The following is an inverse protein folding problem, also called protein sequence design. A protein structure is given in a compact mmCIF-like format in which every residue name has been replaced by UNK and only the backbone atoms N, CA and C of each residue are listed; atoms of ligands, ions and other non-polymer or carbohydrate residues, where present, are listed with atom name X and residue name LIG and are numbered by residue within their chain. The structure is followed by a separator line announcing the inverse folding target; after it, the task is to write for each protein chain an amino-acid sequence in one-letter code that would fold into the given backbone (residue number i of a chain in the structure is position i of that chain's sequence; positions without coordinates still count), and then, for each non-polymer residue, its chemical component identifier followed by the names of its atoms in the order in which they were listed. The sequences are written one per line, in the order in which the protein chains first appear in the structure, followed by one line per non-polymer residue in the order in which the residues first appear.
data_IF_930420824044
#
_entry.id   IF_930420824044
#
_cell.length_a   1.000
_cell.length_b   1.000
_cell.length_c   1.000
_cell.angle_alpha   90.00
_cell.angle_beta   90.00
_cell.angle_gamma   90.00
#
_symmetry.space_group_name_H-M   'P 1'
#
loop_
_entity.id
_entity.type
_entity.pdbx_description
1 polymer ?
#
# COMPACT_ATOMS: atom_id res chain seq x y z
N UNK A 1 26.50 -50.32 -4.27
CA UNK A 1 24.97 -49.31 -4.20
C UNK A 1 25.95 -48.45 -4.26
N UNK A 2 25.76 -47.21 -4.95
CA UNK A 2 26.34 -45.65 -4.87
C UNK A 2 26.00 -45.07 -3.68
N UNK A 3 26.39 -44.94 -2.61
CA UNK A 3 25.52 -44.06 -1.50
C UNK A 3 25.56 -42.74 -1.77
N UNK A 4 24.17 -42.63 -2.15
CA UNK A 4 23.86 -41.13 -2.29
C UNK A 4 23.47 -40.57 -1.42
N UNK A 5 23.53 -40.62 0.16
CA UNK A 5 23.17 -39.79 1.37
C UNK A 5 23.56 -38.37 1.23
N UNK A 6 24.84 -38.67 0.41
CA UNK A 6 25.04 -37.17 0.98
C UNK A 6 25.26 -35.96 -0.03
N UNK A 7 24.22 -36.71 -1.41
CA UNK A 7 23.18 -36.13 -2.55
C UNK A 7 22.47 -35.37 -2.07
N UNK A 8 21.40 -36.01 -1.59
CA UNK A 8 20.10 -36.22 -0.64
C UNK A 8 20.16 -35.24 0.30
N UNK A 9 21.11 -34.89 0.75
CA UNK A 9 21.67 -33.99 2.26
C UNK A 9 21.90 -32.85 1.85
N UNK A 10 22.85 -32.72 0.35
CA UNK A 10 23.37 -31.07 -0.23
C UNK A 10 22.22 -30.84 -0.69
N UNK A 11 20.92 -31.67 -1.78
CA UNK A 11 19.95 -31.11 -2.14
C UNK A 11 19.14 -30.45 -0.67
N UNK A 12 18.80 -31.04 0.26
CA UNK A 12 17.85 -30.74 1.43
C UNK A 12 18.44 -29.36 2.01
N UNK A 13 20.00 -28.73 2.21
CA UNK A 13 20.51 -27.70 2.57
C UNK A 13 20.04 -26.81 1.41
N UNK A 14 20.06 -26.83 0.51
CA UNK A 14 19.77 -26.16 -0.87
C UNK A 14 18.18 -25.27 -0.69
N UNK A 15 17.00 -26.44 -0.58
CA UNK A 15 15.94 -26.01 -0.21
C UNK A 15 15.84 -25.21 0.80
N UNK A 16 16.02 -25.19 1.73
CA UNK A 16 16.29 -24.73 2.62
C UNK A 16 16.59 -23.21 2.85
N UNK A 17 18.31 -23.16 1.67
CA UNK A 17 19.00 -22.33 1.96
C UNK A 17 18.25 -21.34 1.03
N UNK A 18 17.40 -21.64 0.12
CA UNK A 18 16.14 -21.00 -0.83
C UNK A 18 15.04 -20.31 -0.48
N UNK A 19 14.59 -21.14 0.71
CA UNK A 19 13.39 -20.74 1.21
C UNK A 19 13.92 -19.88 2.38
N UNK A 20 14.64 -20.03 2.54
CA UNK A 20 15.02 -18.80 4.00
C UNK A 20 15.06 -17.90 2.99
N UNK A 21 16.12 -17.80 1.93
CA UNK A 21 16.41 -16.32 1.36
C UNK A 21 14.74 -15.72 0.49
N UNK A 22 13.89 -16.91 -0.06
CA UNK A 22 12.59 -16.23 -0.48
C UNK A 22 12.03 -15.64 0.53
N UNK A 23 11.90 -16.46 1.47
CA UNK A 23 11.15 -16.01 2.93
C UNK A 23 11.74 -14.27 3.07
N UNK A 24 13.10 -14.30 3.36
CA UNK A 24 12.94 -12.27 3.42
C UNK A 24 13.52 -11.50 2.66
N UNK A 25 13.76 -11.67 1.45
CA UNK A 25 13.81 -10.70 0.31
C UNK A 25 12.21 -10.42 -0.38
N UNK A 26 11.41 -11.94 -0.78
CA UNK A 26 10.46 -12.21 -1.30
C UNK A 26 8.85 -11.49 -0.53
N UNK A 27 9.38 -12.95 0.44
CA UNK A 27 7.81 -12.63 1.24
C UNK A 27 7.20 -11.83 2.29
N UNK A 28 8.56 -11.45 2.70
CA UNK A 28 8.17 -10.26 4.05
C UNK A 28 8.45 -8.96 3.24
N UNK A 29 9.42 -8.98 2.10
CA UNK A 29 9.34 -7.11 1.64
C UNK A 29 7.82 -7.04 0.78
N UNK A 30 7.54 -7.69 0.15
CA UNK A 30 5.93 -7.88 -0.46
C UNK A 30 4.73 -7.73 0.84
N UNK A 31 4.91 -8.35 1.87
CA UNK A 31 4.34 -8.27 2.93
C UNK A 31 4.07 -7.10 3.40
N UNK A 32 5.33 -6.50 3.95
CA UNK A 32 5.72 -4.64 4.59
C UNK A 32 4.87 -4.17 3.51
N UNK A 33 4.81 -3.96 1.79
CA UNK A 33 4.80 -2.85 0.84
C UNK A 33 3.56 -2.56 1.21
N UNK A 34 1.99 -4.43 1.06
CA UNK A 34 1.09 -4.19 1.15
C UNK A 34 0.38 -3.81 2.54
N UNK A 35 0.88 -3.81 3.56
CA UNK A 35 0.64 -3.44 4.32
C UNK A 35 0.55 -1.67 4.60
N UNK A 36 1.79 -1.34 4.57
CA UNK A 36 1.92 0.31 3.89
C UNK A 36 1.06 1.04 3.37
N UNK A 37 1.16 0.05 2.10
CA UNK A 37 0.17 0.76 1.32
C UNK A 37 -1.62 0.44 1.84
N UNK A 38 -1.83 -0.31 1.95
CA UNK A 38 -3.04 -0.32 3.03
C UNK A 38 -3.95 0.97 3.89
N UNK A 39 -2.61 1.21 4.91
CA UNK A 39 -2.17 2.42 5.75
C UNK A 39 -2.43 3.44 5.22
N UNK A 40 -1.51 3.98 4.10
CA UNK A 40 -1.59 5.19 3.44
C UNK A 40 -2.42 5.44 2.40
N UNK A 41 -2.75 4.61 1.55
CA UNK A 41 -3.39 4.68 0.57
C UNK A 41 -5.42 4.35 0.73
N UNK A 42 -5.33 3.72 1.54
CA UNK A 42 -6.93 2.89 1.65
C UNK A 42 -7.79 4.46 2.13
N UNK A 43 -7.53 4.92 2.69
CA UNK A 43 -8.60 6.65 3.56
C UNK A 43 -8.40 7.13 2.07
N UNK A 44 -7.38 7.64 1.40
CA UNK A 44 -7.47 8.39 0.38
C UNK A 44 -8.02 7.58 -1.17
N UNK A 45 -8.03 6.63 -0.89
CA UNK A 45 -8.55 6.00 -2.04
C UNK A 45 -9.95 5.76 -2.14
N UNK A 46 -10.43 5.48 -1.01
CA UNK A 46 -11.55 5.67 -0.41
C UNK A 46 -12.52 6.83 -0.81
N UNK A 47 -11.96 7.88 -0.14
CA UNK A 47 -12.49 9.03 -0.37
C UNK A 47 -12.08 9.59 -2.18
N UNK A 48 -11.34 9.40 -2.33
CA UNK A 48 -11.42 9.63 -3.92
C UNK A 48 -12.59 8.89 -4.77
N UNK A 49 -12.50 7.66 -4.66
CA UNK A 49 -14.01 6.62 -5.03
C UNK A 49 -15.36 7.38 -4.38
N UNK A 50 -15.33 7.85 -3.13
CA UNK A 50 -16.88 8.99 -2.99
C UNK A 50 -16.91 9.81 -3.91
N UNK A 51 -15.92 10.55 -3.72
CA UNK A 51 -16.46 11.89 -4.55
C UNK A 51 -16.16 11.83 -6.06
N UNK A 52 -15.79 10.30 -6.45
CA UNK A 52 -16.01 10.51 -7.84
C UNK A 52 -17.46 9.81 -8.73
N UNK A 53 -17.79 9.05 -7.46
CA UNK A 53 -19.66 8.72 -7.34
C UNK A 53 -20.47 9.81 -7.37
N UNK A 54 -19.89 10.98 -7.03
CA UNK A 54 -20.75 12.00 -7.31
C UNK A 54 -21.56 11.80 -5.83
N UNK A 55 -21.55 11.70 -4.82
CA UNK A 55 -21.99 11.43 -3.36
C UNK A 55 -22.06 13.23 -2.43
N UNK A 56 -22.61 13.88 -3.17
CA UNK A 56 -22.50 15.15 -2.57
C UNK A 56 -23.29 15.26 -0.88
N UNK A 57 -24.14 14.46 -0.45
CA UNK A 57 -24.66 14.79 0.52
C UNK A 57 -23.81 14.50 1.88
N UNK A 58 -24.26 15.48 2.91
CA UNK A 58 -23.73 15.22 4.26
C UNK A 58 -23.16 13.92 4.90
N UNK A 59 -22.51 13.60 5.13
CA UNK A 59 -21.30 12.77 5.85
C UNK A 59 -20.10 13.03 6.59
N UNK A 60 -20.45 12.13 7.67
CA UNK A 60 -18.89 12.41 8.40
C UNK A 60 -18.05 12.24 8.19
N UNK A 61 -16.83 13.60 8.13
CA UNK A 61 -15.48 13.62 7.51
C UNK A 61 -15.35 14.22 6.17
N UNK A 62 -17.02 14.27 5.81
CA UNK A 62 -17.04 15.39 4.84
C UNK A 62 -17.01 16.57 5.36
N UNK A 63 -16.51 18.31 3.94
CA UNK A 63 -16.46 19.67 4.38
C UNK A 63 -17.35 19.77 3.50
N UNK A 64 -17.97 21.01 3.45
CA UNK A 64 -18.78 22.20 2.40
C UNK A 64 -17.92 22.45 1.36
N UNK A 65 -17.26 22.16 0.14
CA UNK A 65 -16.33 22.68 -0.63
C UNK A 65 -16.69 22.72 -1.95
N UNK A 66 -15.95 22.97 -3.07
CA UNK A 66 -15.99 22.54 -4.43
C UNK A 66 -15.32 21.64 -4.57
N UNK A 67 -16.06 20.56 -5.46
CA UNK A 67 -16.05 19.34 -5.64
C UNK A 67 -14.38 19.02 -5.93
N UNK A 68 -13.55 18.32 -5.30
CA UNK A 68 -12.23 18.36 -5.18
C UNK A 68 -11.56 17.92 -6.67
N UNK A 69 -12.23 16.90 -7.32
CA UNK A 69 -11.95 16.55 -8.19
C UNK A 69 -12.30 17.69 -10.07
N UNK A 70 -12.83 18.44 -9.52
CA UNK A 70 -13.13 19.30 -10.66
C UNK A 70 -12.22 20.76 -10.62
N UNK A 71 -12.37 21.29 -11.73
CA UNK A 71 -11.27 22.39 -11.86
C UNK A 71 -11.97 23.52 -11.37
N UNK A 72 -11.85 24.17 -10.38
CA UNK A 72 -12.38 25.00 -9.74
C UNK A 72 -13.24 26.63 -9.99
N UNK A 73 -13.43 26.17 -11.24
CA UNK A 73 -13.91 27.51 -12.07
C UNK A 73 -15.44 26.78 -12.35
N UNK A 74 -15.49 25.34 -12.65
CA UNK A 74 -16.94 24.74 -12.80
C UNK A 74 -17.08 23.97 -11.78
N UNK A 75 -16.28 24.04 -10.56
CA UNK A 75 -16.56 23.21 -9.35
C UNK A 75 -18.03 23.01 -8.74
N UNK A 76 -18.90 22.18 -8.75
CA UNK A 76 -19.72 21.62 -7.99
C UNK A 76 -19.59 22.06 -6.75
N UNK A 77 -20.21 22.77 -5.34
CA UNK A 77 -20.22 22.84 -4.47
C UNK A 77 -21.12 21.63 -3.81
N UNK A 78 -20.79 21.06 -2.29
CA UNK A 78 -21.34 20.05 -2.18
C UNK A 78 -20.60 19.58 -0.92
N UNK A 79 -21.01 18.49 0.08
CA UNK A 79 -20.52 18.00 0.87
C UNK A 79 -19.50 17.04 0.01
N UNK A 80 -18.13 16.98 0.42
CA UNK A 80 -17.16 16.21 -0.16
C UNK A 80 -15.92 15.87 0.56
N UNK A 81 -15.26 15.01 0.75
CA UNK A 81 -14.29 14.43 1.08
C UNK A 81 -12.91 15.24 0.63
N UNK A 82 -11.99 15.90 1.67
CA UNK A 82 -11.07 16.17 1.28
C UNK A 82 -9.88 15.45 0.98
N UNK A 83 -9.29 15.46 -0.36
CA UNK A 83 -8.43 14.76 -1.07
C UNK A 83 -6.80 14.62 -0.11
N UNK A 84 -5.96 14.32 0.00
CA UNK A 84 -4.78 14.20 0.01
C UNK A 84 -3.64 14.37 -0.56
N UNK A 85 -2.84 15.54 -0.84
CA UNK A 85 -1.88 15.18 -2.08
C UNK A 85 -1.40 13.82 -2.16
N UNK A 86 -1.17 13.32 -3.51
CA UNK A 86 -0.21 12.47 -3.20
C UNK A 86 0.80 12.36 -3.14
N UNK A 87 1.83 13.15 -3.03
CA UNK A 87 3.25 13.13 -2.18
C UNK A 87 3.02 13.32 -0.83
N UNK A 88 2.21 13.35 -0.23
CA UNK A 88 1.76 13.73 0.83
C UNK A 88 1.56 11.66 1.29
N UNK A 89 0.72 11.51 0.80
CA UNK A 89 0.44 9.83 0.78
C UNK A 89 1.12 8.87 0.54
N UNK A 90 2.43 9.16 -0.89
CA UNK A 90 3.71 9.02 -0.75
C UNK A 90 4.29 8.88 0.27
N UNK A 91 4.93 10.05 0.94
CA UNK A 91 5.67 10.39 2.26
C UNK A 91 5.30 9.42 3.48
N UNK A 92 3.73 8.80 3.77
CA UNK A 92 3.43 8.46 4.73
C UNK A 92 3.93 7.10 4.43
N UNK A 93 3.59 6.33 3.05
CA UNK A 93 4.02 5.57 2.56
C UNK A 93 5.36 4.64 2.73
N UNK A 94 6.69 6.11 2.19
CA UNK A 94 7.86 5.82 2.60
C UNK A 94 8.19 5.48 4.03
N UNK A 95 7.57 6.35 4.96
CA UNK A 95 7.77 6.49 6.70
C UNK A 95 6.95 5.35 6.85
N UNK A 96 6.37 4.47 6.84
CA UNK A 96 5.84 3.05 6.82
C UNK A 96 7.11 2.00 6.23
N UNK A 97 7.70 2.37 5.37
CA UNK A 97 8.26 1.31 4.88
C UNK A 97 9.31 1.73 5.76
N UNK A 98 10.17 2.55 5.76
CA UNK A 98 11.66 2.86 6.99
C UNK A 98 11.55 2.79 8.07
N UNK A 99 10.01 2.22 8.51
CA UNK A 99 9.91 1.88 9.75
C UNK A 99 9.83 0.70 10.34
N UNK A 100 10.02 -0.58 8.91
CA UNK A 100 9.49 -1.75 8.68
C UNK A 100 11.02 -2.30 8.38
N UNK A 101 12.08 -1.25 8.56
CA UNK A 101 13.28 -1.84 8.02
C UNK A 101 13.49 -1.88 6.52
N UNK A 102 12.67 -1.48 5.67
CA UNK A 102 13.35 -1.60 4.26
C UNK A 102 13.79 0.01 3.96
N UNK A 103 14.98 0.26 3.02
CA UNK A 103 15.41 1.16 2.22
C UNK A 103 14.29 1.10 0.74
N UNK A 104 14.29 2.57 1.07
CA UNK A 104 13.89 3.12 -0.24
C UNK A 104 14.79 3.52 -1.25
#
# INVERSE_FOLDING_TARGET
MKNNGPVYLILALLVIAASVWFYWFQWRTSKIRKECYQKSFAIDEYRNESNRSGDDKWAWGKDWMPNPLQDRWDAKWGWWHRLTSQKTVEGWYNQCLLKNGMKI
#
